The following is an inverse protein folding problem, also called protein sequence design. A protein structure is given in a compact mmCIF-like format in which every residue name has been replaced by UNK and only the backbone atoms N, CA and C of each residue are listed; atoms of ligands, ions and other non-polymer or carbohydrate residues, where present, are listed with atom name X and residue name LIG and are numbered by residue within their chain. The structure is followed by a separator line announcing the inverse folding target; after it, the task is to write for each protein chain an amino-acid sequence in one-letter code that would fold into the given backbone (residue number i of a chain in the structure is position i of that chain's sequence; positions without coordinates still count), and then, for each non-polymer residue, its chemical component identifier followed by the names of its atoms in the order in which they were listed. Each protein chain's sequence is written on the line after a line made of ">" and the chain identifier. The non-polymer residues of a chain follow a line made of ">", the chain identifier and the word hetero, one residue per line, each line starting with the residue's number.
data_IF_157859541767
#
_entry.id   IF_157859541767
#
_cell.length_a   1.000
_cell.length_b   1.000
_cell.length_c   1.000
_cell.angle_alpha   90.00
_cell.angle_beta   90.00
_cell.angle_gamma   90.00
#
_symmetry.space_group_name_H-M   'P 1'
#
loop_
_entity.id
_entity.type
_entity.pdbx_description
1 polymer ?
#
# COMPACT_ATOMS: atom_id res chain seq x y z
N UNK A 1 -10.34 0.67 -19.82
CA UNK A 1 -9.62 -0.12 -18.02
C UNK A 1 -8.59 0.94 -17.83
N UNK A 2 -9.55 1.35 -16.91
CA UNK A 2 -8.94 2.91 -15.50
C UNK A 2 -8.21 1.94 -15.00
N UNK A 3 -6.85 2.61 -14.12
CA UNK A 3 -5.64 2.00 -13.18
C UNK A 3 -5.50 3.23 -12.11
N UNK A 4 -5.70 2.56 -11.03
CA UNK A 4 -4.68 3.53 -9.72
C UNK A 4 -3.41 2.59 -9.47
N UNK A 5 -2.70 3.22 -8.72
CA UNK A 5 -1.61 2.96 -7.69
C UNK A 5 -1.67 3.81 -6.40
N UNK A 6 -1.67 3.33 -5.49
CA UNK A 6 -1.57 3.65 -4.00
C UNK A 6 -0.54 3.54 -3.28
N UNK A 7 0.77 4.44 -3.76
CA UNK A 7 1.94 4.29 -3.27
C UNK A 7 2.39 4.31 -1.79
N UNK A 8 3.16 3.98 -1.03
CA UNK A 8 3.49 3.92 0.35
C UNK A 8 3.94 3.24 0.59
N UNK A 9 4.81 3.03 2.09
CA UNK A 9 5.91 2.49 3.08
C UNK A 9 5.31 1.46 3.51
N UNK A 10 4.07 1.57 4.35
CA UNK A 10 3.43 0.53 4.84
C UNK A 10 3.88 0.04 5.84
N UNK A 11 3.56 0.76 6.77
CA UNK A 11 5.15 0.15 8.01
C UNK A 11 4.36 0.71 8.99
N UNK A 12 3.55 -0.28 9.71
CA UNK A 12 2.45 -1.07 9.06
C UNK A 12 1.08 -0.68 8.44
N UNK A 13 0.88 -1.42 7.55
CA UNK A 13 -0.58 -0.87 7.11
C UNK A 13 -1.37 -0.24 8.12
N UNK A 14 -2.46 0.37 7.94
CA UNK A 14 -3.46 0.98 8.94
C UNK A 14 -4.66 0.80 8.28
N UNK A 15 -6.10 0.86 9.39
CA UNK A 15 -7.19 0.83 8.38
C UNK A 15 -7.78 1.96 7.97
N UNK A 16 -7.20 3.05 8.28
CA UNK A 16 -6.99 4.24 7.57
C UNK A 16 -6.48 4.19 5.72
N UNK A 17 -4.98 2.90 5.55
CA UNK A 17 -4.68 3.01 4.33
C UNK A 17 -5.74 1.90 3.92
N UNK A 18 -6.37 1.02 4.38
CA UNK A 18 -7.49 0.49 3.81
C UNK A 18 -8.68 0.79 3.38
N UNK A 19 -9.48 2.23 4.34
CA UNK A 19 -10.56 2.89 3.79
C UNK A 19 -9.86 3.55 2.32
N UNK A 20 -8.79 3.98 2.15
CA UNK A 20 -8.37 4.72 0.78
C UNK A 20 -8.08 3.35 -0.09
N UNK A 21 -7.86 2.29 0.09
CA UNK A 21 -7.64 1.36 -1.00
C UNK A 21 -9.19 0.77 -1.86
N UNK A 22 -10.10 0.95 -0.50
CA UNK A 22 -11.30 -0.10 -1.05
C UNK A 22 -12.13 1.38 -1.55
N UNK A 23 -11.72 2.61 -1.25
CA UNK A 23 -12.40 3.63 -2.27
C UNK A 23 -11.54 3.73 -3.45
N UNK A 24 -10.60 4.04 -3.65
CA UNK A 24 -9.70 3.51 -4.93
C UNK A 24 -10.29 2.00 -5.58
N UNK A 25 -10.29 0.96 -5.12
CA UNK A 25 -11.17 -0.18 -6.02
C UNK A 25 -12.60 0.39 -6.73
N UNK A 26 -13.04 0.85 -5.71
CA UNK A 26 -14.72 1.05 -5.99
C UNK A 26 -14.96 2.43 -7.43
N UNK A 27 -13.48 2.77 -7.84
CA UNK A 27 -13.61 3.91 -8.88
C UNK A 27 -13.06 3.78 -9.79
N UNK A 28 -11.73 2.44 -10.03
CA UNK A 28 -10.83 1.88 -10.90
C UNK A 28 -11.11 0.47 -10.85
N UNK A 29 -11.19 0.33 -12.28
CA UNK A 29 -10.80 -1.27 -12.73
C UNK A 29 -10.08 -1.90 -12.00
N UNK A 30 -8.75 -1.45 -12.16
CA UNK A 30 -7.21 -2.34 -11.36
C UNK A 30 -6.78 -0.75 -10.43
N UNK A 31 -6.65 -1.82 -9.21
CA UNK A 31 -5.65 -0.81 -8.20
C UNK A 31 -4.78 -1.80 -7.77
N UNK A 32 -3.18 -0.65 -7.98
CA UNK A 32 -2.02 -1.33 -7.42
C UNK A 32 -1.78 -0.80 -5.95
N UNK A 33 -1.21 -1.80 -4.31
CA UNK A 33 -0.38 -1.18 -3.57
C UNK A 33 0.83 -1.52 -3.59
N UNK A 34 1.57 -0.33 -4.10
CA UNK A 34 3.15 0.13 -4.07
C UNK A 34 3.99 -0.12 -2.70
N UNK A 35 4.27 -0.91 -2.19
CA UNK A 35 5.04 -0.61 -1.08
C UNK A 35 6.79 -0.33 -1.91
N UNK A 36 6.56 0.87 -1.00
CA UNK A 36 7.83 1.23 -1.46
C UNK A 36 9.09 1.16 -0.02
N UNK A 37 9.94 0.79 -0.26
CA UNK A 37 10.90 0.07 0.01
C UNK A 37 12.30 1.87 0.45
N UNK A 38 12.26 2.21 1.44
CA UNK A 38 13.33 3.53 1.62
C UNK A 38 14.77 2.57 2.08
N UNK A 39 15.74 2.65 1.70
CA UNK A 39 16.89 1.81 2.21
C UNK A 39 17.52 2.57 3.13
N UNK A 40 17.23 3.68 3.42
CA UNK A 40 18.08 5.28 4.48
C UNK A 40 16.85 5.08 5.72
N UNK A 41 15.90 4.84 5.87
CA UNK A 41 14.95 4.60 7.05
C UNK A 41 15.00 3.15 7.16
N UNK A 42 15.22 3.15 8.74
CA UNK A 42 14.85 1.76 9.70
C UNK A 42 13.59 1.35 9.73
N UNK A 43 12.94 0.87 9.03
CA UNK A 43 11.11 0.09 9.32
C UNK A 43 11.02 -0.61 10.10
N UNK A 44 9.71 -0.78 10.80
CA UNK A 44 9.42 -1.50 11.96
C UNK A 44 9.14 -2.86 11.57
N UNK A 45 8.48 -3.21 10.25
CA UNK A 45 8.78 -4.47 9.72
C UNK A 45 9.62 -4.52 8.39
N UNK A 46 9.83 -6.26 8.00
CA UNK A 46 11.04 -6.36 7.10
C UNK A 46 9.92 -6.07 5.33
N UNK A 47 10.36 -6.29 4.42
CA UNK A 47 9.43 -6.16 3.20
C UNK A 47 8.51 -6.97 3.06
N UNK A 48 8.54 -8.25 3.35
CA UNK A 48 8.11 -9.67 3.49
C UNK A 48 6.27 -9.84 4.13
N UNK A 49 6.98 -9.24 5.59
CA UNK A 49 5.74 -8.45 6.61
C UNK A 49 4.54 -7.19 6.11
N UNK A 50 5.67 -6.46 5.66
CA UNK A 50 4.54 -5.47 5.01
C UNK A 50 3.26 -6.55 3.90
N UNK A 51 4.06 -7.19 3.03
CA UNK A 51 3.16 -7.35 2.31
C UNK A 51 2.38 -8.66 2.74
N UNK A 52 2.24 -9.42 3.75
CA UNK A 52 1.61 -10.29 4.65
C UNK A 52 0.61 -9.58 5.24
N UNK A 53 0.80 -8.10 5.42
CA UNK A 53 -0.32 -7.71 6.44
C UNK A 53 -1.54 -6.95 5.75
#
# INVERSE_FOLDING_TARGET
>A
MSGAVCPGSFDPVTLGHVDVFERAAAQFDEVVVAILVNPAKKGMFDLDERIAM
#
